data_IF_742406561707
#
_entry.id   IF_742406561707
#
_cell.length_a   1.000
_cell.length_b   1.000
_cell.length_c   1.000
_cell.angle_alpha   90.00
_cell.angle_beta   90.00
_cell.angle_gamma   90.00
#
_symmetry.space_group_name_H-M   'P 1'
#
loop_
_entity.id
_entity.type
_entity.pdbx_description
1 polymer ?
#
# COMPACT_ATOMS: atom_id res chain seq x y z
N UNK A 1 25.64 6.19 9.05
CA UNK A 1 25.80 5.13 9.63
C UNK A 1 25.67 5.11 10.91
N UNK A 2 24.55 5.72 11.15
CA UNK A 2 24.08 6.07 12.99
C UNK A 2 23.95 4.18 13.40
N UNK A 3 22.82 3.89 12.52
CA UNK A 3 22.64 2.47 12.80
C UNK A 3 23.43 1.41 13.20
N UNK A 4 24.48 1.48 12.56
CA UNK A 4 25.75 0.50 12.80
C UNK A 4 26.44 1.12 14.29
N UNK A 5 26.13 2.11 14.48
CA UNK A 5 27.12 2.43 15.68
C UNK A 5 25.85 1.94 16.72
N UNK A 6 24.73 2.08 16.94
CA UNK A 6 23.84 1.33 17.85
C UNK A 6 24.00 -0.33 17.86
N UNK A 7 24.36 -1.13 17.09
CA UNK A 7 25.20 -2.39 16.82
C UNK A 7 26.02 -2.28 17.70
N UNK A 8 27.06 -1.67 17.67
CA UNK A 8 28.26 -1.63 18.44
C UNK A 8 28.20 -1.68 19.95
N UNK A 9 27.13 -1.21 20.40
CA UNK A 9 26.47 -0.76 21.75
C UNK A 9 26.99 -1.93 22.76
N UNK A 10 26.64 -3.62 22.17
CA UNK A 10 26.27 -4.57 22.72
C UNK A 10 24.45 -4.01 23.40
N UNK A 11 23.80 -3.70 23.36
CA UNK A 11 21.84 -3.09 23.26
C UNK A 11 21.75 -4.08 22.43
N UNK A 12 20.77 -5.44 23.32
CA UNK A 12 20.12 -6.30 22.04
C UNK A 12 19.29 -6.23 21.79
N UNK A 13 17.68 -5.16 22.58
CA UNK A 13 16.54 -5.29 22.80
C UNK A 13 16.53 -4.13 21.51
N UNK A 14 15.18 -4.36 20.36
CA UNK A 14 14.96 -3.74 19.45
C UNK A 14 14.23 -2.43 19.76
N UNK A 15 13.74 -2.38 20.88
CA UNK A 15 12.27 -1.35 21.78
C UNK A 15 13.69 -0.41 22.57
N UNK A 16 14.67 -0.44 23.30
CA UNK A 16 15.91 0.41 23.57
C UNK A 16 16.58 0.77 22.28
N UNK A 17 16.83 0.42 21.18
CA UNK A 17 16.96 0.86 19.58
C UNK A 17 16.17 2.13 19.43
N UNK A 18 14.95 2.16 19.44
CA UNK A 18 13.95 2.86 18.91
C UNK A 18 14.06 4.49 20.06
N UNK A 19 13.55 3.45 21.08
CA UNK A 19 13.87 4.79 22.06
C UNK A 19 15.20 5.54 22.04
N UNK A 20 15.93 4.92 21.72
CA UNK A 20 17.53 5.79 21.39
C UNK A 20 17.13 6.84 20.45
N UNK A 21 16.29 5.96 19.22
CA UNK A 21 16.71 6.75 17.98
C UNK A 21 15.32 7.88 17.87
N UNK A 22 14.34 7.42 18.43
CA UNK A 22 13.36 8.97 18.70
C UNK A 22 14.33 9.96 19.98
N UNK A 23 14.82 9.57 20.87
CA UNK A 23 15.42 10.76 21.27
C UNK A 23 16.59 11.39 20.58
N UNK A 24 17.21 10.85 19.43
CA UNK A 24 18.12 11.40 18.32
C UNK A 24 17.26 12.39 17.95
N UNK A 25 16.25 12.27 17.38
CA UNK A 25 15.30 12.93 16.80
C UNK A 25 14.57 14.08 17.47
N UNK A 26 14.13 14.35 19.19
CA UNK A 26 14.45 15.30 19.85
C UNK A 26 14.99 16.27 19.71
N UNK A 27 16.49 15.60 20.30
CA UNK A 27 17.60 16.42 20.21
C UNK A 27 18.30 17.27 18.82
N UNK A 28 17.46 16.70 17.98
CA UNK A 28 18.24 17.27 16.86
C UNK A 28 16.73 18.44 16.37
N UNK A 29 16.08 18.58 17.30
CA UNK A 29 15.34 19.43 17.04
C UNK A 29 13.58 19.46 16.73
N UNK A 30 13.83 18.18 16.76
CA UNK A 30 11.93 18.04 16.34
C UNK A 30 11.07 17.19 17.15
N UNK A 31 10.78 18.14 18.18
CA UNK A 31 9.91 16.76 19.07
C UNK A 31 8.80 16.41 18.89
N UNK A 32 8.09 17.55 17.99
CA UNK A 32 6.58 17.25 17.21
C UNK A 32 6.51 16.07 16.32
N UNK A 33 7.52 16.37 15.48
CA UNK A 33 7.56 14.87 14.72
C UNK A 33 7.72 13.56 15.51
N UNK A 34 8.75 13.73 16.28
CA UNK A 34 8.71 12.51 17.55
C UNK A 34 7.90 11.81 18.27
N UNK A 35 6.90 12.59 18.78
CA UNK A 35 5.73 12.35 19.40
C UNK A 35 4.66 12.17 18.45
N UNK A 36 4.33 12.16 17.20
CA UNK A 36 3.36 11.49 16.05
C UNK A 36 3.95 10.30 15.65
N UNK A 37 5.35 9.85 15.32
CA UNK A 37 5.59 8.74 14.85
C UNK A 37 4.98 7.37 15.89
N UNK A 38 4.53 6.76 15.29
CA UNK A 38 4.16 5.18 15.51
C UNK A 38 5.68 4.22 15.96
N UNK A 39 5.54 3.33 17.05
CA UNK A 39 6.92 2.69 17.44
C UNK A 39 6.79 2.05 16.38
N UNK A 40 8.76 1.49 16.17
CA UNK A 40 8.62 1.10 15.14
C UNK A 40 8.91 1.48 13.43
N UNK A 41 8.00 2.57 13.64
CA UNK A 41 8.24 3.56 12.16
C UNK A 41 9.57 3.99 12.28
N UNK A 42 10.94 3.26 11.86
CA UNK A 42 11.91 3.62 11.13
C UNK A 42 12.30 4.17 9.71
N UNK A 43 11.14 4.16 8.93
CA UNK A 43 11.65 4.68 7.78
C UNK A 43 11.24 6.31 7.93
N UNK A 44 9.93 6.55 8.34
CA UNK A 44 9.40 8.18 8.98
C UNK A 44 10.73 8.36 9.76
N UNK A 45 11.16 8.17 10.80
CA UNK A 45 12.33 8.01 11.84
C UNK A 45 13.29 8.31 10.99
N UNK A 46 13.84 7.38 10.35
CA UNK A 46 14.91 8.07 9.29
C UNK A 46 14.88 9.43 8.51
N UNK A 47 13.56 9.44 7.77
CA UNK A 47 13.15 10.53 6.74
C UNK A 47 13.14 12.02 7.63
N UNK A 48 12.92 11.82 8.84
CA UNK A 48 12.96 12.97 9.44
C UNK A 48 14.32 13.30 10.36
N UNK A 49 14.90 12.35 10.17
CA UNK A 49 16.24 12.91 11.09
C UNK A 49 17.06 13.59 9.71
N UNK A 50 16.73 12.73 8.56
CA UNK A 50 17.66 13.17 7.03
C UNK A 50 17.50 14.60 6.85
N UNK A 51 15.91 15.12 6.95
CA UNK A 51 15.42 16.36 6.90
C UNK A 51 15.88 17.24 7.66
N UNK A 52 15.99 16.91 8.83
CA UNK A 52 16.30 17.30 10.00
C UNK A 52 18.06 18.01 10.16
N UNK A 53 18.87 16.85 9.52
CA UNK A 53 20.36 16.91 9.46
C UNK A 53 20.70 17.67 7.77
N UNK A 54 20.07 17.84 6.64
CA UNK A 54 20.35 18.43 5.69
C UNK A 54 19.80 19.85 5.68
N UNK A 55 18.61 20.09 6.35
CA UNK A 55 17.84 21.30 6.41
C UNK A 55 18.21 22.47 7.70
N UNK A 56 18.59 21.91 8.37
CA UNK A 56 19.04 22.06 10.03
C UNK A 56 17.71 22.67 10.85
N UNK A 57 16.52 22.21 10.23
CA UNK A 57 15.50 22.60 10.42
C UNK A 57 14.31 21.32 10.90
N UNK A 58 13.22 21.83 11.74
CA UNK A 58 12.29 20.58 11.95
C UNK A 58 11.17 20.36 10.86
N UNK A 59 10.91 18.64 10.41
CA UNK A 59 9.83 18.99 9.81
C UNK A 59 8.64 19.15 9.46
N UNK A 60 8.35 19.76 10.64
CA UNK A 60 7.09 19.97 11.40
C UNK A 60 7.34 21.56 10.98
N UNK A 61 8.52 22.40 10.70
CA UNK A 61 8.20 23.84 10.22
C UNK A 61 8.32 23.67 8.80
N UNK A 62 7.73 22.60 7.70
CA UNK A 62 7.77 22.62 6.32
C UNK A 62 6.54 23.17 5.82
N UNK A 63 6.02 23.97 5.13
CA UNK A 63 4.68 24.29 5.08
C UNK A 63 4.32 23.15 4.17
N UNK A 64 3.09 22.31 4.43
CA UNK A 64 2.28 21.57 3.48
C UNK A 64 1.93 22.03 2.06
N UNK A 65 1.82 21.78 0.76
CA UNK A 65 1.15 22.31 -0.36
C UNK A 65 -0.43 22.42 -0.12
N UNK A 66 -0.72 21.77 0.49
CA UNK A 66 -2.06 21.36 0.80
C UNK A 66 -2.65 21.49 2.02
N UNK A 67 -3.91 21.78 3.12
CA UNK A 67 -4.20 20.65 4.29
C UNK A 67 -4.92 19.15 3.97
N UNK A 68 -3.76 17.92 3.57
CA UNK A 68 -4.52 16.96 3.54
C UNK A 68 -5.77 16.80 4.90
N UNK A 69 -6.68 16.49 4.81
CA UNK A 69 -7.72 16.70 5.51
C UNK A 69 -7.31 15.88 6.80
N UNK A 70 -6.88 16.24 7.98
CA UNK A 70 -6.65 16.23 9.12
C UNK A 70 -6.33 14.37 9.46
N UNK A 71 -5.12 14.01 9.13
CA UNK A 71 -4.66 12.50 8.87
C UNK A 71 -5.31 11.71 9.97
N UNK A 72 -5.53 10.72 9.30
CA UNK A 72 -5.93 9.48 9.86
C UNK A 72 -4.90 9.11 10.81
N UNK A 73 -5.29 8.55 12.06
CA UNK A 73 -4.48 8.86 13.51
C UNK A 73 -4.13 9.43 14.54
N UNK A 74 -4.82 9.50 15.25
CA UNK A 74 -4.68 10.43 16.71
C UNK A 74 -5.68 9.87 17.56
N UNK A 75 -5.48 9.77 18.50
CA UNK A 75 -6.04 9.14 19.20
C UNK A 75 -7.25 9.87 20.12
N UNK A 76 -8.43 8.92 20.29
CA UNK A 76 -9.33 9.61 21.02
C UNK A 76 -9.07 10.18 22.34
N UNK A 77 -10.00 11.76 22.34
CA UNK A 77 -9.45 12.37 23.74
C UNK A 77 -9.33 13.77 24.04
N UNK A 78 -9.84 14.61 23.51
CA UNK A 78 -9.94 16.60 24.11
C UNK A 78 -11.50 16.66 23.89
N UNK A 79 -12.51 17.09 24.46
CA UNK A 79 -13.23 17.72 23.62
C UNK A 79 -13.22 19.13 23.80
N UNK A 80 -12.15 19.42 22.81
CA UNK A 80 -12.10 20.98 22.49
C UNK A 80 -12.38 21.61 21.35
N UNK A 81 -13.64 22.51 20.90
CA UNK A 81 -14.13 23.25 20.27
C UNK A 81 -13.13 23.59 19.18
N UNK A 82 -13.99 22.98 18.02
CA UNK A 82 -12.66 23.23 16.33
C UNK A 82 -14.43 23.61 15.89
N UNK A 83 -15.68 24.15 16.71
CA UNK A 83 -16.56 24.87 15.91
C UNK A 83 -16.66 25.62 15.47
N UNK A 84 -15.38 26.80 15.67
CA UNK A 84 -15.06 28.48 15.38
C UNK A 84 -14.10 28.79 14.42
N UNK A 85 -13.88 27.87 13.43
CA UNK A 85 -12.98 28.23 12.13
C UNK A 85 -13.77 28.48 11.14
N UNK A 86 -14.10 30.07 11.05
CA UNK A 86 -14.88 30.43 9.71
C UNK A 86 -14.29 29.97 8.56
N UNK A 87 -14.84 29.18 7.61
CA UNK A 87 -14.82 28.95 6.19
C UNK A 87 -13.14 29.22 5.61
N UNK A 88 -12.33 28.14 6.00
CA UNK A 88 -11.30 28.46 5.04
C UNK A 88 -11.58 27.80 3.89
N UNK A 89 -12.36 28.47 3.37
CA UNK A 89 -12.26 28.81 1.75
C UNK A 89 -10.88 28.37 1.18
N UNK A 90 -10.62 27.67 0.01
CA UNK A 90 -9.67 27.05 -0.76
C UNK A 90 -9.12 28.07 -1.76
N UNK A 91 -8.45 29.52 -0.62
CA UNK A 91 -7.21 30.95 -1.13
C UNK A 91 -6.28 30.33 -1.19
N UNK A 92 -5.79 29.09 -1.60
CA UNK A 92 -4.20 28.86 -2.49
C UNK A 92 -4.64 29.13 -3.65
N UNK A 93 -4.24 29.79 -4.96
CA UNK A 93 -4.24 29.95 -6.30
C UNK A 93 -3.39 28.54 -6.99
N UNK A 94 -4.50 27.60 -6.74
CA UNK A 94 -4.37 26.60 -7.64
C UNK A 94 -4.55 26.88 -8.86
N UNK A 95 -3.77 26.99 -9.87
CA UNK A 95 -3.85 27.13 -11.86
C UNK A 95 -4.99 25.93 -11.76
N UNK A 96 -5.51 25.18 -11.49
CA UNK A 96 -6.09 24.46 -11.63
C UNK A 96 -7.05 23.77 -10.92
N UNK A 97 -8.47 23.68 -11.54
CA UNK A 97 -9.89 23.41 -10.86
C UNK A 97 -9.76 21.62 -10.83
N UNK A 98 -8.94 21.16 -9.34
CA UNK A 98 -9.28 19.36 -9.44
C UNK A 98 -10.77 19.14 -9.19
N UNK A 99 -10.87 18.24 -9.84
CA UNK A 99 -11.80 17.39 -9.29
C UNK A 99 -11.79 15.67 -9.70
N UNK A 100 -11.80 15.31 -8.22
CA UNK A 100 -10.97 13.97 -7.41
C UNK A 100 -12.81 12.71 -7.45
N UNK A 101 -12.22 12.12 -8.27
CA UNK A 101 -13.19 10.65 -8.61
C UNK A 101 -12.48 9.78 -7.78
N UNK A 102 -13.30 8.79 -6.69
CA UNK A 102 -13.04 7.66 -6.52
C UNK A 102 -13.77 6.01 -6.85
N UNK A 103 -13.90 5.44 -7.62
CA UNK A 103 -14.06 4.19 -8.24
C UNK A 103 -13.70 3.21 -7.14
N UNK A 104 -15.15 2.50 -6.76
CA UNK A 104 -15.02 1.82 -5.67
C UNK A 104 -16.18 0.47 -6.15
N UNK A 105 -15.87 -0.91 -5.30
CA UNK A 105 -16.65 -1.95 -5.48
C UNK A 105 -17.73 -1.90 -3.84
N UNK A 106 -18.95 -0.98 -4.14
CA UNK A 106 -19.78 -1.18 -2.55
C UNK A 106 -19.97 -2.00 -1.87
N UNK A 107 -20.71 -3.23 -2.10
CA UNK A 107 -21.55 -3.81 -1.17
C UNK A 107 -20.93 -5.33 -1.58
N UNK A 108 -20.20 -5.28 -3.03
CA UNK A 108 -19.61 -6.29 -4.04
C UNK A 108 -18.60 -6.94 -3.36
N UNK A 109 -17.60 -6.08 -2.11
CA UNK A 109 -16.38 -6.09 -1.33
C UNK A 109 -15.76 -7.97 -1.42
N UNK A 110 -16.59 -8.68 -1.45
CA UNK A 110 -16.23 -10.18 -1.20
C UNK A 110 -15.91 -10.40 -2.78
N UNK A 111 -16.71 -10.05 -3.93
CA UNK A 111 -16.55 -10.27 -5.10
C UNK A 111 -15.21 -9.19 -5.93
N UNK A 112 -15.37 -8.18 -5.28
CA UNK A 112 -13.60 -7.60 -5.36
C UNK A 112 -12.19 -8.22 -5.14
N UNK A 113 -12.71 -9.29 -3.89
CA UNK A 113 -11.41 -9.36 -3.36
C UNK A 113 -11.21 -11.26 -4.45
N UNK A 114 -12.22 -11.80 -4.84
CA UNK A 114 -12.09 -12.73 -5.77
C UNK A 114 -11.91 -11.87 -7.10
N UNK A 115 -11.84 -11.05 -7.51
CA UNK A 115 -11.36 -10.40 -8.95
C UNK A 115 -9.99 -10.13 -8.42
N UNK A 116 -9.20 -9.74 -7.34
CA UNK A 116 -8.46 -9.60 -7.01
C UNK A 116 -7.38 -10.86 -6.84
N UNK A 117 -7.90 -11.68 -6.49
CA UNK A 117 -7.43 -13.15 -6.47
C UNK A 117 -6.76 -13.89 -7.73
N UNK A 118 -8.03 -13.61 -8.77
CA UNK A 118 -7.93 -13.83 -10.00
C UNK A 118 -6.90 -13.45 -10.67
N UNK A 119 -6.91 -12.08 -10.43
CA UNK A 119 -6.26 -11.32 -11.08
C UNK A 119 -4.21 -11.66 -10.92
N UNK A 120 -4.03 -12.19 -9.76
CA UNK A 120 -3.24 -12.15 -9.42
C UNK A 120 -2.34 -14.12 -9.84
N UNK A 121 -3.32 -14.61 -10.08
CA UNK A 121 -3.50 -15.97 -11.05
C UNK A 121 -3.27 -15.93 -12.61
N UNK A 122 -4.16 -14.84 -12.78
CA UNK A 122 -3.37 -14.22 -14.26
C UNK A 122 -2.27 -13.56 -14.26
N UNK A 123 -1.96 -12.64 -13.93
CA UNK A 123 -0.60 -12.47 -13.62
C UNK A 123 0.62 -13.25 -13.73
N UNK A 124 0.85 -14.38 -12.95
CA UNK A 124 1.41 -15.53 -13.03
C UNK A 124 1.40 -16.62 -14.49
N UNK A 125 0.20 -16.59 -14.89
CA UNK A 125 0.07 -17.41 -16.19
C UNK A 125 0.99 -16.72 -17.09
N UNK A 126 0.23 -15.06 -17.16
CA UNK A 126 1.07 -14.60 -18.37
C UNK A 126 2.47 -14.33 -18.16
N UNK A 127 3.04 -14.40 -16.96
CA UNK A 127 4.57 -14.47 -17.40
C UNK A 127 5.38 -13.93 -16.11
N UNK A 128 4.20 -12.96 -15.22
CA UNK A 128 5.05 -12.56 -13.95
C UNK A 128 6.45 -13.16 -13.39
N UNK A 129 6.46 -14.52 -13.47
CA UNK A 129 7.63 -15.24 -12.92
C UNK A 129 8.68 -14.67 -13.57
N UNK A 130 8.40 -14.79 -14.93
CA UNK A 130 9.69 -14.94 -15.83
C UNK A 130 9.95 -13.27 -15.71
N UNK A 131 9.20 -11.80 -16.08
CA UNK A 131 9.52 -10.95 -15.63
C UNK A 131 10.39 -10.96 -14.31
N UNK A 132 9.84 -11.34 -13.17
CA UNK A 132 10.75 -11.36 -11.92
C UNK A 132 12.29 -11.95 -12.06
N UNK A 133 12.23 -12.93 -12.59
CA UNK A 133 13.90 -13.95 -12.60
C UNK A 133 14.70 -12.95 -14.02
N UNK A 134 13.79 -12.09 -14.80
CA UNK A 134 14.75 -11.50 -15.62
C UNK A 134 15.30 -10.30 -14.94
N UNK A 135 14.60 -9.18 -13.74
CA UNK A 135 15.00 -8.35 -12.96
C UNK A 135 16.03 -9.54 -11.81
N UNK A 136 16.11 -10.22 -11.56
CA UNK A 136 17.10 -10.83 -10.81
C UNK A 136 18.21 -10.96 -11.71
N UNK A 137 17.83 -11.67 -12.89
CA UNK A 137 19.21 -11.93 -13.71
C UNK A 137 19.99 -10.48 -13.89
N UNK A 138 19.33 -9.43 -14.05
CA UNK A 138 20.13 -7.97 -14.34
C UNK A 138 20.74 -7.49 -12.82
N UNK A 139 21.00 -8.44 -11.58
CA UNK A 139 21.43 -8.38 -10.67
C UNK A 139 20.41 -7.29 -9.46
N UNK A 140 18.98 -6.75 -9.86
CA UNK A 140 17.92 -7.00 -9.04
C UNK A 140 17.78 -7.32 -8.01
N UNK A 141 17.60 -7.08 -6.75
CA UNK A 141 17.12 -8.14 -5.45
C UNK A 141 15.85 -6.90 -4.80
N UNK A 142 14.98 -8.33 -4.14
CA UNK A 142 13.53 -7.68 -3.51
C UNK A 142 14.18 -6.38 -2.94
N UNK A 143 13.57 -5.55 -2.53
CA UNK A 143 13.40 -4.59 -1.55
C UNK A 143 14.66 -3.42 -1.64
N UNK A 144 15.63 -3.63 -3.08
CA UNK A 144 16.51 -2.87 -2.76
C UNK A 144 15.54 -1.31 -3.61
N UNK A 145 14.75 -1.62 -3.96
CA UNK A 145 14.54 -0.36 -5.17
C UNK A 145 12.85 -0.26 -4.63
N UNK A 146 11.99 0.94 -4.83
CA UNK A 146 10.96 1.06 -5.04
C UNK A 146 10.03 0.02 -6.16
N UNK A 147 10.86 -0.08 -7.34
CA UNK A 147 10.07 -1.18 -7.84
C UNK A 147 10.36 -2.58 -7.70
N UNK A 148 11.29 -2.73 -6.82
CA UNK A 148 11.69 -4.35 -6.84
C UNK A 148 10.62 -4.36 -5.53
N UNK A 149 10.32 -4.03 -5.10
CA UNK A 149 9.35 -3.41 -3.81
C UNK A 149 8.03 -3.91 -3.95
N UNK A 150 7.84 -3.36 -4.96
CA UNK A 150 6.64 -3.68 -5.74
C UNK A 150 5.49 -5.17 -5.43
N UNK A 151 4.25 -4.93 -5.02
CA UNK A 151 3.66 -6.05 -4.66
C UNK A 151 3.57 -7.08 -5.80
N UNK A 152 3.88 -7.99 -5.74
CA UNK A 152 3.65 -9.09 -6.51
C UNK A 152 5.16 -9.18 -6.66
N UNK A 153 5.90 -7.97 -7.40
CA UNK A 153 7.52 -8.69 -8.03
C UNK A 153 8.22 -8.79 -6.28
N UNK A 154 8.48 -8.42 -5.67
CA UNK A 154 9.06 -8.61 -4.38
C UNK A 154 8.69 -10.36 -4.00
N UNK A 155 7.27 -10.98 -3.79
CA UNK A 155 7.12 -12.03 -3.66
C UNK A 155 7.93 -12.78 -4.57
N UNK A 156 7.30 -12.79 -5.80
CA UNK A 156 8.11 -13.10 -6.91
C UNK A 156 9.58 -13.50 -6.59
N UNK A 157 10.59 -12.30 -6.83
CA UNK A 157 11.58 -12.22 -6.41
C UNK A 157 12.16 -13.43 -4.83
N UNK A 158 11.79 -13.19 -4.31
CA UNK A 158 11.90 -13.79 -2.81
C UNK A 158 11.82 -15.00 -3.45
N UNK A 159 10.71 -16.05 -3.81
CA UNK A 159 10.22 -16.98 -3.78
C UNK A 159 11.14 -18.02 -5.04
N UNK A 160 11.76 -16.92 -5.89
CA UNK A 160 13.05 -17.42 -6.92
C UNK A 160 14.00 -17.37 -6.33
N UNK A 161 14.56 -16.43 -5.63
CA UNK A 161 15.63 -16.70 -4.90
C UNK A 161 15.38 -17.61 -3.91
N UNK A 162 14.67 -17.82 -2.90
CA UNK A 162 14.20 -19.11 -2.14
C UNK A 162 14.60 -20.89 -2.69
N UNK A 163 14.11 -20.82 -4.10
CA UNK A 163 14.17 -22.17 -4.83
C UNK A 163 15.40 -21.95 -5.44
N UNK A 164 16.15 -21.12 -5.75
CA UNK A 164 17.68 -21.14 -5.95
C UNK A 164 18.21 -21.96 -7.89
N UNK A 165 19.45 -21.95 -8.01
CA UNK A 165 19.13 -22.89 -9.34
C UNK A 165 19.84 -23.88 -9.06
N UNK A 166 20.03 -24.74 -8.35
CA UNK A 166 19.81 -26.06 -7.74
C UNK A 166 19.64 -27.38 -7.20
N UNK A 167 18.30 -26.42 -6.66
CA UNK A 167 16.92 -27.51 -6.10
C UNK A 167 16.18 -28.08 -6.63
N UNK A 168 16.20 -27.96 -8.04
CA UNK A 168 15.69 -29.14 -8.88
C UNK A 168 13.81 -28.52 -9.20
N UNK A 169 13.18 -29.25 -9.99
CA UNK A 169 11.79 -28.66 -10.18
C UNK A 169 10.80 -28.83 -8.99
N UNK A 170 10.92 -29.63 -8.09
CA UNK A 170 9.94 -29.71 -6.96
C UNK A 170 9.96 -29.04 -5.78
N UNK A 171 11.25 -28.24 -5.51
CA UNK A 171 11.41 -27.38 -4.70
C UNK A 171 10.02 -25.82 -4.91
N UNK A 172 10.60 -25.63 -6.40
CA UNK A 172 9.01 -24.71 -7.02
C UNK A 172 7.77 -24.69 -6.52
N UNK A 173 7.57 -26.22 -6.96
CA UNK A 173 6.19 -26.50 -7.01
C UNK A 173 5.79 -26.92 -5.64
N UNK A 174 6.72 -27.02 -4.37
CA UNK A 174 6.42 -26.28 -2.88
C UNK A 174 6.07 -24.83 -2.66
N UNK A 175 7.13 -24.06 -2.75
CA UNK A 175 7.00 -22.98 -2.20
C UNK A 175 5.39 -21.84 -3.40
N UNK A 176 5.43 -22.88 -4.26
CA UNK A 176 4.57 -21.67 -5.04
C UNK A 176 2.83 -21.57 -4.40
N UNK A 177 2.46 -22.25 -3.75
CA UNK A 177 1.23 -21.76 -2.84
C UNK A 177 1.46 -20.67 -2.16
N UNK A 178 2.85 -20.88 -1.34
CA UNK A 178 3.04 -19.79 -0.10
C UNK A 178 3.12 -17.94 -1.31
N UNK A 179 3.80 -18.66 -2.22
CA UNK A 179 4.14 -17.38 -3.16
C UNK A 179 2.61 -16.68 -3.44
N UNK A 180 2.02 -17.53 -4.24
CA UNK A 180 0.78 -16.84 -4.67
C UNK A 180 -0.14 -16.45 -3.24
N UNK A 181 -0.55 -17.10 -1.76
CA UNK A 181 -1.08 -16.94 -1.07
C UNK A 181 -0.27 -15.32 -0.57
N UNK A 182 0.58 -15.25 -0.42
CA UNK A 182 1.40 -13.85 0.17
C UNK A 182 1.16 -12.92 -0.59
N UNK A 183 1.27 -12.84 -2.00
CA UNK A 183 1.09 -12.06 -2.92
C UNK A 183 0.10 -11.52 -3.40
N UNK A 184 -1.41 -12.61 -3.47
CA UNK A 184 -2.81 -12.30 -3.09
C UNK A 184 -3.44 -11.57 -1.80
N UNK A 185 -2.69 -11.98 -0.89
CA UNK A 185 -2.77 -11.01 0.59
C UNK A 185 -2.33 -10.20 0.62
N UNK A 186 -0.82 -9.74 0.10
CA UNK A 186 -0.42 -8.47 0.01
C UNK A 186 -1.28 -7.39 -1.13
N UNK A 187 -1.76 -7.32 -2.04
CA UNK A 187 -2.79 -7.15 -2.78
C UNK A 187 -3.92 -6.82 -1.81
N UNK A 188 -4.65 -7.58 -1.67
CA UNK A 188 -5.79 -7.23 -0.99
C UNK A 188 -5.75 -6.32 0.57
N UNK A 189 -4.40 -6.42 1.09
CA UNK A 189 -4.43 -5.38 2.05
C UNK A 189 -3.43 -4.28 1.21
N UNK A 190 -3.22 -4.21 0.39
CA UNK A 190 -2.59 -2.88 -0.41
C UNK A 190 -4.37 -1.96 -0.60
N UNK A 191 -5.38 -2.65 -1.55
CA UNK A 191 -6.15 -2.47 -1.44
C UNK A 191 -7.48 -1.65 0.02
N UNK A 192 -7.17 -2.58 0.76
CA UNK A 192 -7.80 -2.23 2.41
C UNK A 192 -6.74 -0.81 2.48
N UNK A 193 -5.80 -0.57 2.31
CA UNK A 193 -5.30 0.52 2.40
C UNK A 193 -5.14 1.84 1.50
N UNK A 194 -5.29 1.41 0.43
CA UNK A 194 -6.15 3.04 -0.42
C UNK A 194 -7.62 2.76 0.15
N UNK A 195 -8.38 2.07 0.12
CA UNK A 195 -9.84 2.25 0.51
C UNK A 195 -9.87 3.32 2.24
N UNK A 196 -8.81 3.08 2.96
CA UNK A 196 -8.71 3.54 3.68
C UNK A 196 -7.88 5.09 3.96
N UNK A 197 -7.17 5.51 3.58
CA UNK A 197 -6.34 6.43 3.11
C UNK A 197 -7.34 7.78 2.16
N UNK A 198 -8.19 6.93 1.15
CA UNK A 198 -9.67 8.04 0.70
C UNK A 198 -10.75 8.12 1.67
N UNK A 199 -10.84 7.35 2.02
CA UNK A 199 -11.67 7.61 3.19
C UNK A 199 -12.03 8.60 4.25
N UNK A 200 -9.97 9.50 4.68
CA UNK A 200 -10.00 10.20 5.04
C UNK A 200 -10.57 11.48 4.19
N UNK A 201 -10.20 11.67 2.83
CA UNK A 201 -10.12 12.54 2.24
C UNK A 201 -11.60 13.16 1.55
N UNK A 202 -11.83 14.07 2.26
CA UNK A 202 -13.10 14.44 1.43
C UNK A 202 -13.07 15.18 0.43
N UNK A 203 -12.15 15.31 -0.59
CA UNK A 203 -12.44 15.79 -1.82
C UNK A 203 -12.49 15.21 -2.93
N UNK A 204 -12.65 13.55 -2.67
CA UNK A 204 -13.00 13.04 -3.38
C UNK A 204 -14.66 12.38 -3.92
N UNK A 205 -15.34 12.62 -5.19
CA UNK A 205 -16.52 11.74 -5.02
C UNK A 205 -16.67 10.68 -5.20
N UNK A 206 -17.21 9.37 -4.33
CA UNK A 206 -17.08 8.33 -4.44
C UNK A 206 -18.25 7.97 -5.39
N UNK A 207 -17.79 6.59 -6.41
CA UNK A 207 -18.53 6.27 -7.39
C UNK A 207 -18.57 4.64 -7.23
N UNK A 208 -20.17 4.34 -7.01
CA UNK A 208 -19.70 2.78 -6.46
C UNK A 208 -19.85 2.43 -8.68
N UNK A 209 -18.48 1.33 -8.91
CA UNK A 209 -18.13 0.93 -10.15
C UNK A 209 -18.97 -0.44 -10.16
N UNK A 210 -19.53 -1.31 -8.69
CA UNK A 210 -20.05 -2.12 -8.73
C UNK A 210 -21.57 -2.82 -9.14
N UNK A 211 -22.07 -1.66 -9.11
CA UNK A 211 -23.59 -1.51 -9.58
C UNK A 211 -24.09 -0.90 -10.86
N UNK A 212 -23.03 -0.52 -11.94
CA UNK A 212 -23.40 0.07 -13.46
C UNK A 212 -21.87 -0.21 -14.01
N UNK A 213 -22.11 0.03 -15.50
CA UNK A 213 -21.04 -0.17 -16.33
C UNK A 213 -20.05 0.43 -16.67
N UNK A 214 -18.70 0.67 -16.78
CA UNK A 214 -17.89 1.42 -17.72
C UNK A 214 -18.76 2.61 -18.18
N UNK A 215 -19.59 2.55 -18.86
CA UNK A 215 -20.60 3.98 -19.55
C UNK A 215 -21.35 4.46 -19.08
N UNK A 216 -22.09 4.17 -17.89
CA UNK A 216 -22.82 4.65 -17.11
C UNK A 216 -21.63 5.11 -15.77
N UNK A 217 -21.12 4.79 -15.41
CA UNK A 217 -20.05 5.42 -15.01
C UNK A 217 -19.12 6.47 -15.17
N UNK A 218 -19.07 6.57 -16.78
CA UNK A 218 -18.66 7.56 -17.38
C UNK A 218 -19.63 8.70 -17.29
N UNK A 219 -20.65 8.60 -17.83
CA UNK A 219 -21.65 9.16 -17.36
C UNK A 219 -21.85 10.14 -16.42
N UNK A 220 -22.40 9.63 -15.10
CA UNK A 220 -21.98 9.79 -14.33
C UNK A 220 -20.60 10.80 -13.26
N UNK A 221 -19.44 10.59 -14.06
CA UNK A 221 -18.32 11.39 -13.90
C UNK A 221 -18.59 12.17 -14.72
N UNK A 222 -19.25 12.85 -15.84
CA UNK A 222 -19.29 14.15 -16.81
C UNK A 222 -20.39 14.48 -15.98
N UNK A 223 -21.89 14.12 -15.37
CA UNK A 223 -22.50 15.31 -14.44
C UNK A 223 -21.91 15.66 -13.54
N UNK A 224 -21.10 15.14 -12.82
CA UNK A 224 -20.25 15.70 -11.88
C UNK A 224 -19.31 16.98 -12.18
N UNK A 225 -18.86 16.59 -13.39
CA UNK A 225 -17.67 17.46 -13.80
C UNK A 225 -18.23 18.61 -14.12
N UNK A 226 -19.62 18.43 -14.65
CA UNK A 226 -20.34 20.03 -15.48
C UNK A 226 -20.80 20.73 -14.34
N UNK A 227 -20.72 20.41 -13.17
CA UNK A 227 -21.20 21.18 -11.57
C UNK A 227 -20.04 22.41 -11.57
N UNK A 228 -20.57 23.38 -11.34
CA UNK A 228 -20.10 24.56 -10.79
C UNK A 228 -18.85 25.10 -9.94
N UNK A 229 -19.10 23.86 -9.01
CA UNK A 229 -18.49 23.59 -8.01
C UNK A 229 -18.23 22.24 -7.69
N UNK A 230 -16.88 21.34 -7.78
CA UNK A 230 -16.61 20.07 -7.06
C UNK A 230 -17.00 19.96 -5.78
N UNK A 231 -18.06 18.83 -5.15
CA UNK A 231 -18.11 18.24 -4.23
C UNK A 231 -17.45 16.96 -3.56
N UNK A 232 -16.69 16.37 -2.69
CA UNK A 232 -16.57 15.13 -2.71
C UNK A 232 -18.13 14.63 -1.88
N UNK A 233 -17.59 13.63 -1.88
CA UNK A 233 -19.32 12.57 -1.11
C UNK A 233 -18.90 11.97 0.15
N UNK A 234 -20.10 11.74 1.72
CA UNK A 234 -19.03 10.61 2.36
C UNK A 234 -18.79 9.39 1.56
N UNK A 235 -17.87 8.99 2.20
CA UNK A 235 -17.55 7.29 1.76
C UNK A 235 -18.42 6.08 2.37
N UNK A 236 -20.06 6.93 2.48
CA UNK A 236 -20.79 6.11 3.17
C UNK A 236 -21.39 4.36 2.02
N UNK A 237 -20.99 5.17 1.57
CA UNK A 237 -21.58 3.36 0.16
C UNK A 237 -19.91 2.63 0.77
N UNK A 238 -19.25 3.19 0.32
CA UNK A 238 -17.70 2.14 0.81
C UNK A 238 -17.31 1.81 2.07
N UNK A 239 -18.24 2.60 3.15
CA UNK A 239 -18.13 1.38 4.90
C UNK A 239 -18.77 0.11 4.63
N UNK A 240 -18.35 -1.00 5.33
CA UNK A 240 -18.96 -2.13 5.19
C UNK A 240 -19.80 -2.06 6.67
N UNK A 241 -20.70 -3.21 6.38
CA UNK A 241 -21.59 -3.21 7.52
C UNK A 241 -21.24 -4.29 8.02
N UNK A 242 -21.67 -4.57 9.51
CA UNK A 242 -21.33 -5.40 10.42
C UNK A 242 -21.08 -6.73 10.07
N UNK A 243 -22.45 -7.11 9.39
CA UNK A 243 -22.47 -8.60 8.83
C UNK A 243 -21.50 -8.98 7.78
N UNK A 244 -20.83 -7.67 6.61
CA UNK A 244 -19.98 -7.89 5.42
C UNK A 244 -18.20 -8.10 6.15
N UNK A 245 -18.31 -7.42 7.39
CA UNK A 245 -17.25 -7.55 8.46
C UNK A 245 -16.97 -8.79 8.79
N UNK A 246 -18.12 -9.21 9.21
CA UNK A 246 -17.80 -10.28 9.40
C UNK A 246 -17.43 -11.30 8.94
N UNK A 247 -17.88 -11.61 7.08
CA UNK A 247 -17.75 -12.36 5.89
C UNK A 247 -16.30 -12.05 5.51
N UNK A 248 -16.16 -11.14 5.49
CA UNK A 248 -14.66 -11.15 5.41
C UNK A 248 -13.22 -11.55 6.12
N UNK A 249 -14.14 -11.24 7.30
CA UNK A 249 -12.74 -12.23 8.06
C UNK A 249 -13.16 -13.06 7.96
N UNK A 250 -14.08 -13.76 7.72
CA UNK A 250 -13.92 -15.47 7.18
C UNK A 250 -13.29 -15.50 5.68
N UNK A 251 -13.15 -14.86 4.89
CA UNK A 251 -12.49 -14.83 3.68
C UNK A 251 -11.35 -15.93 3.22
N UNK A 252 -11.72 -16.92 2.66
CA UNK A 252 -10.38 -17.86 2.42
C UNK A 252 -10.43 -17.35 0.47
N UNK A 253 -9.60 -17.40 -0.18
CA UNK A 253 -9.52 -17.50 -1.97
C UNK A 253 -9.36 -19.01 -1.91
N UNK A 254 -10.26 -18.75 -3.66
CA UNK A 254 -10.61 -19.69 -4.27
C UNK A 254 -9.58 -19.85 -5.55
N UNK A 255 -8.44 -20.14 -5.67
CA UNK A 255 -7.78 -20.33 -7.03
C UNK A 255 -8.36 -20.87 -8.34
N UNK A 256 -8.67 -20.49 -9.22
CA UNK A 256 -9.51 -20.51 -10.60
C UNK A 256 -8.81 -21.38 -11.49
N UNK A 257 -7.49 -21.24 -11.36
CA UNK A 257 -6.31 -21.38 -12.67
C UNK A 257 -5.66 -22.80 -11.98
N UNK A 258 -4.71 -21.87 -10.91
CA UNK A 258 -3.95 -22.81 -9.53
C UNK A 258 -4.48 -23.60 -9.08
N UNK A 259 -5.78 -24.97 -9.62
CA UNK A 259 -6.80 -25.52 -8.86
C UNK A 259 -5.46 -26.97 -8.72
N UNK A 260 -4.58 -27.72 -9.32
CA UNK A 260 -3.90 -28.42 -9.27
C UNK A 260 -2.40 -28.60 -9.74
N UNK A 261 -1.46 -29.37 -9.18
CA UNK A 261 0.03 -29.28 -9.51
C UNK A 261 0.26 -28.96 -10.68
N UNK A 262 -0.92 -29.76 -11.95
CA UNK A 262 0.07 -30.05 -13.40
C UNK A 262 -0.10 -28.49 -14.04
N UNK A 263 -1.13 -27.50 -13.53
CA UNK A 263 -0.79 -26.11 -13.75
C UNK A 263 0.39 -25.44 -13.42
N UNK A 264 0.54 -25.45 -12.34
CA UNK A 264 1.71 -25.09 -11.85
C UNK A 264 3.24 -25.30 -12.20
N UNK A 265 3.24 -26.93 -12.60
CA UNK A 265 4.39 -27.58 -13.24
C UNK A 265 4.43 -27.16 -14.77
N UNK A 266 3.32 -26.66 -15.56
CA UNK A 266 3.40 -26.04 -16.14
C UNK A 266 3.72 -24.95 -16.72
N UNK A 267 3.30 -23.91 -15.72
CA UNK A 267 3.58 -22.73 -15.39
C UNK A 267 5.08 -22.58 -15.24
N UNK A 268 5.67 -23.33 -14.00
CA UNK A 268 7.19 -23.80 -13.92
C UNK A 268 8.38 -23.77 -15.08
N UNK A 269 7.73 -24.86 -16.17
CA UNK A 269 8.68 -25.49 -16.83
C UNK A 269 8.41 -24.67 -18.29
N UNK A 270 7.78 -23.66 -18.24
CA UNK A 270 7.54 -22.44 -19.18
C UNK A 270 8.76 -21.36 -18.68
N UNK A 271 8.69 -21.11 -17.23
CA UNK A 271 10.31 -20.38 -16.94
C UNK A 271 11.48 -20.92 -17.51
N UNK A 272 11.83 -22.48 -17.51
CA UNK A 272 12.97 -22.37 -17.54
C UNK A 272 13.34 -22.93 -18.97
N UNK A 273 12.11 -22.97 -20.15
CA UNK A 273 12.52 -23.59 -21.41
C UNK A 273 13.16 -22.14 -22.07
N UNK A 274 13.18 -20.97 -22.11
CA UNK A 274 13.41 -19.57 -22.82
C UNK A 274 14.36 -19.65 -21.85
N UNK A 275 15.18 -19.53 -20.64
CA UNK A 275 16.55 -19.16 -20.40
C UNK A 275 17.62 -20.21 -20.33
N UNK A 276 17.37 -21.11 -21.18
CA UNK A 276 18.46 -21.86 -22.25
C UNK A 276 18.70 -21.62 -23.16
N UNK A 277 18.33 -20.63 -24.15
CA UNK A 277 18.00 -20.10 -25.63
C UNK A 277 19.00 -18.97 -25.34
#
# INVERSE_FOLDING_TARGET
DVLDDAAASGMTDAASQWELAVELLVSAGDPVTARSLTPNDYYRLSRALEIVYQSGRAVASFPLPHEMGTRIGGAAGTPGDVSDLPGASRAQDDEYDFRCFFMHAGSARMEYYRRIDLRCEQMVQQGMLREAQWLLDLGLHPGTSPSTSAIGYRQAMEYLQECGPMQGDHILEEGFDTFLTEFQKATRQYTTRQLTWFRGDTDYKWLDASSCGPKDLALAVEEHFGKAVHQGSDAGGARLTKEEEKRMRGYRPENKIYTNRAEVGRTLAALFKQTRT
#
